data_IF_671126601618
#
_entry.id   IF_671126601618
#
_cell.length_a   1.000
_cell.length_b   1.000
_cell.length_c   1.000
_cell.angle_alpha   90.00
_cell.angle_beta   90.00
_cell.angle_gamma   90.00
#
_symmetry.space_group_name_H-M   'P 1'
#
loop_
_entity.id
_entity.type
_entity.pdbx_description
1 polymer ?
#
# COMPACT_ATOMS: atom_id res chain seq x y z
N UNK A 1 -17.27 8.88 -33.89
CA UNK A 1 -16.66 7.87 -34.74
C UNK A 1 -14.65 8.18 -34.75
N UNK A 2 -14.30 7.42 -34.52
CA UNK A 2 -12.74 7.44 -34.28
C UNK A 2 -12.07 6.35 -35.03
N UNK A 3 -11.11 6.95 -36.22
CA UNK A 3 -10.63 5.92 -36.99
C UNK A 3 -9.34 5.45 -36.13
N UNK A 4 -8.98 4.38 -35.99
CA UNK A 4 -7.70 3.82 -35.79
C UNK A 4 -7.12 2.76 -36.50
N UNK A 5 -5.80 2.81 -36.60
CA UNK A 5 -4.77 1.29 -37.70
C UNK A 5 -5.11 0.26 -36.88
N UNK A 6 -5.42 -0.99 -37.23
CA UNK A 6 -5.21 -2.23 -36.58
C UNK A 6 -3.38 -2.37 -36.92
N UNK A 7 -3.15 -3.56 -36.10
CA UNK A 7 -2.33 -4.10 -36.07
C UNK A 7 -1.79 -4.71 -37.26
N UNK A 8 -2.64 -4.99 -38.18
CA UNK A 8 -2.37 -5.80 -39.34
C UNK A 8 -2.75 -4.93 -40.75
N UNK A 9 -2.86 -3.67 -40.23
CA UNK A 9 -2.48 -2.07 -41.33
C UNK A 9 -4.27 -1.85 -41.97
N UNK A 10 -5.18 -2.70 -41.07
CA UNK A 10 -6.47 -2.57 -41.39
C UNK A 10 -7.50 -1.17 -40.90
N UNK A 11 -8.53 -0.64 -41.14
CA UNK A 11 -8.75 0.92 -40.26
C UNK A 11 -9.75 -0.07 -39.32
N UNK A 12 -9.87 0.56 -37.99
CA UNK A 12 -10.31 0.12 -37.38
C UNK A 12 -11.65 1.48 -36.97
N UNK A 13 -12.63 1.21 -37.55
CA UNK A 13 -13.99 2.40 -36.94
C UNK A 13 -14.32 1.95 -35.67
N UNK A 14 -14.13 2.60 -34.54
CA UNK A 14 -15.28 2.86 -33.17
C UNK A 14 -16.11 3.60 -33.25
N UNK A 15 -16.91 3.04 -33.47
CA UNK A 15 -18.70 4.23 -33.45
C UNK A 15 -18.57 4.36 -32.06
N UNK A 16 -18.04 5.56 -31.49
CA UNK A 16 -19.28 6.08 -30.22
C UNK A 16 -20.07 6.00 -29.35
N UNK A 17 -20.86 5.46 -28.87
CA UNK A 17 -22.28 5.85 -28.25
C UNK A 17 -22.73 7.50 -28.76
N UNK A 18 -24.11 7.22 -29.37
CA UNK A 18 -24.20 8.66 -29.39
C UNK A 18 -25.05 9.17 -28.04
N UNK A 19 -24.95 10.24 -27.56
CA UNK A 19 -25.17 11.37 -26.29
C UNK A 19 -26.25 11.06 -25.44
N UNK A 20 -27.64 10.40 -26.43
CA UNK A 20 -28.52 9.48 -26.11
C UNK A 20 -28.51 8.24 -25.23
N UNK A 21 -27.19 7.49 -26.36
CA UNK A 21 -27.47 5.96 -25.61
C UNK A 21 -26.24 6.36 -24.34
N UNK A 22 -25.68 7.07 -24.26
CA UNK A 22 -24.66 7.35 -22.45
C UNK A 22 -25.16 7.43 -21.82
N UNK A 23 -26.44 8.84 -21.83
CA UNK A 23 -27.67 9.03 -21.12
C UNK A 23 -28.37 7.90 -20.53
N UNK A 24 -29.03 7.26 -21.07
CA UNK A 24 -29.63 5.88 -21.09
C UNK A 24 -28.94 5.13 -20.34
N UNK A 25 -28.07 5.00 -20.23
CA UNK A 25 -27.08 3.92 -19.18
C UNK A 25 -26.78 3.96 -18.31
N UNK A 26 -26.64 5.49 -18.10
CA UNK A 26 -26.64 6.07 -16.91
C UNK A 26 -27.55 6.35 -16.54
N UNK A 27 -28.98 6.92 -16.47
CA UNK A 27 -30.26 6.69 -15.97
C UNK A 27 -30.88 4.75 -15.30
N UNK A 28 -30.19 4.40 -16.19
CA UNK A 28 -30.39 3.38 -15.86
C UNK A 28 -29.67 2.62 -14.97
N UNK A 29 -28.25 2.58 -14.85
CA UNK A 29 -27.75 2.11 -13.52
C UNK A 29 -28.02 3.23 -12.42
N UNK A 30 -28.16 4.20 -11.80
CA UNK A 30 -28.99 5.36 -11.06
C UNK A 30 -30.22 4.62 -10.89
N UNK A 31 -30.93 3.99 -11.53
CA UNK A 31 -32.23 3.68 -11.20
C UNK A 31 -32.69 2.26 -10.68
N UNK A 32 -31.15 1.29 -11.33
CA UNK A 32 -30.87 0.16 -10.81
C UNK A 32 -30.60 0.42 -9.15
N UNK A 33 -29.04 0.92 -8.85
CA UNK A 33 -28.68 1.56 -8.07
C UNK A 33 -29.60 1.66 -6.65
N UNK A 34 -30.69 2.74 -7.00
CA UNK A 34 -31.90 3.24 -6.45
C UNK A 34 -32.31 1.80 -5.98
N UNK A 35 -33.00 1.00 -6.61
CA UNK A 35 -33.88 -0.17 -6.71
C UNK A 35 -33.00 -1.02 -5.47
N UNK A 36 -31.94 -1.28 -5.89
CA UNK A 36 -30.92 -2.14 -4.94
C UNK A 36 -30.97 -1.64 -3.09
N UNK A 37 -30.83 0.10 -3.26
CA UNK A 37 -30.94 0.63 -1.92
C UNK A 37 -32.06 0.64 -1.19
N UNK A 38 -33.49 0.99 -1.97
CA UNK A 38 -34.50 0.50 -1.44
C UNK A 38 -34.80 -0.80 -0.95
N UNK A 39 -34.22 -1.86 -1.86
CA UNK A 39 -34.22 -3.72 -1.04
C UNK A 39 -33.11 -4.16 -0.16
N UNK A 40 -32.30 -3.08 0.35
CA UNK A 40 -31.89 -3.46 1.50
C UNK A 40 -32.79 -3.35 2.81
N UNK A 41 -33.13 -4.20 3.11
CA UNK A 41 -34.00 -4.14 4.57
C UNK A 41 -32.93 -3.74 5.50
N UNK A 42 -33.58 -3.01 6.50
CA UNK A 42 -32.74 -2.71 7.68
C UNK A 42 -32.10 -3.53 8.62
N UNK A 43 -31.14 -3.72 9.16
CA UNK A 43 -30.44 -5.30 9.89
C UNK A 43 -31.64 -4.97 10.84
N UNK A 44 -31.64 -6.06 11.39
CA UNK A 44 -32.88 -6.65 12.27
C UNK A 44 -32.26 -6.39 13.88
N UNK A 45 -32.57 -5.96 14.48
CA UNK A 45 -31.80 -5.64 15.98
C UNK A 45 -31.55 -7.54 16.48
N UNK A 46 -30.54 -7.63 16.66
CA UNK A 46 -30.09 -9.46 17.02
C UNK A 46 -30.32 -9.41 18.52
N UNK A 47 -31.23 -9.62 18.69
CA UNK A 47 -31.09 -10.55 20.33
C UNK A 47 -30.18 -11.45 20.29
N UNK A 48 -29.11 -11.28 21.55
CA UNK A 48 -28.27 -11.79 21.73
C UNK A 48 -28.51 -13.50 21.87
N UNK A 49 -27.52 -14.28 20.75
CA UNK A 49 -27.94 -15.68 21.56
C UNK A 49 -26.78 -16.05 22.19
N UNK A 50 -27.29 -16.04 23.19
CA UNK A 50 -26.46 -17.11 24.57
C UNK A 50 -25.42 -17.95 24.38
N UNK A 51 -24.18 -17.62 24.78
CA UNK A 51 -22.92 -18.41 24.98
C UNK A 51 -22.19 -19.11 24.42
N UNK A 52 -21.18 -17.97 24.50
CA UNK A 52 -19.54 -18.99 24.34
C UNK A 52 -18.85 -17.46 25.00
N UNK A 53 -18.10 -17.70 26.15
CA UNK A 53 -17.12 -16.41 26.69
C UNK A 53 -16.37 -16.38 25.71
N UNK A 54 -15.44 -15.48 24.92
CA UNK A 54 -14.46 -14.76 24.50
C UNK A 54 -15.04 -13.05 24.25
N UNK A 55 -14.87 -12.13 25.36
CA UNK A 55 -14.71 -10.60 25.41
C UNK A 55 -14.34 -10.60 23.90
N UNK A 56 -14.94 -9.52 24.00
CA UNK A 56 -14.64 -8.77 22.55
C UNK A 56 -13.62 -8.11 22.66
N UNK A 57 -12.07 -8.36 22.55
CA UNK A 57 -10.90 -7.74 22.70
C UNK A 57 -10.65 -6.59 21.92
N UNK A 58 -11.08 -5.35 22.79
CA UNK A 58 -11.28 -4.20 22.62
C UNK A 58 -9.78 -4.01 21.29
N UNK A 59 -9.97 -4.06 20.01
CA UNK A 59 -8.93 -3.78 19.20
C UNK A 59 -8.04 -2.41 18.82
N UNK A 60 -7.55 -2.56 20.01
CA UNK A 60 -7.00 -1.20 20.21
C UNK A 60 -5.38 -1.06 19.09
N UNK A 61 -5.28 0.16 18.86
CA UNK A 61 -3.88 0.01 17.69
C UNK A 61 -2.54 0.25 18.39
N UNK A 62 -1.57 -0.85 17.64
CA UNK A 62 -0.51 -0.39 18.83
C UNK A 62 0.31 0.71 17.90
N UNK A 63 0.77 1.64 19.23
CA UNK A 63 1.79 2.74 19.20
C UNK A 63 2.72 2.16 19.05
N UNK A 64 4.19 2.55 18.25
CA UNK A 64 5.33 2.47 18.05
C UNK A 64 5.69 4.26 18.50
N UNK A 65 6.68 4.39 19.09
CA UNK A 65 6.87 5.67 19.22
C UNK A 65 8.58 6.17 19.90
N UNK A 66 9.01 6.66 18.93
CA UNK A 66 10.63 6.53 19.34
C UNK A 66 11.17 7.36 18.67
N UNK A 67 12.18 8.62 18.80
CA UNK A 67 12.51 10.14 18.14
C UNK A 67 11.69 11.05 17.51
N UNK A 68 11.72 11.42 16.53
CA UNK A 68 11.08 12.22 15.23
C UNK A 68 9.36 11.59 15.12
N UNK A 69 9.21 9.97 15.11
CA UNK A 69 7.97 9.38 14.86
C UNK A 69 7.20 8.82 15.84
N UNK A 70 5.66 8.64 14.90
CA UNK A 70 5.08 8.01 16.14
C UNK A 70 3.96 6.83 14.91
N UNK A 71 3.96 6.20 14.73
CA UNK A 71 3.22 4.94 14.13
C UNK A 71 2.19 4.36 14.62
N UNK A 72 1.01 4.23 14.10
CA UNK A 72 -0.19 3.53 14.68
C UNK A 72 -0.68 2.47 13.76
N UNK A 73 -0.40 1.04 14.60
CA UNK A 73 -0.16 -0.05 13.60
C UNK A 73 -1.73 -0.72 13.89
N UNK A 74 -2.25 -1.52 13.14
CA UNK A 74 -3.72 -2.11 13.29
C UNK A 74 -3.34 -3.67 13.18
N UNK A 75 -3.00 -4.69 13.76
CA UNK A 75 -2.58 -6.05 13.65
C UNK A 75 -3.43 -6.86 13.10
N UNK A 76 -5.01 -6.32 12.96
CA UNK A 76 -6.24 -7.28 13.00
C UNK A 76 -6.84 -7.16 11.65
N UNK A 77 -6.08 -6.03 10.72
CA UNK A 77 -6.52 -5.55 9.44
C UNK A 77 -5.40 -5.22 8.75
N UNK A 78 -4.71 -6.49 8.10
CA UNK A 78 -3.68 -6.21 6.81
C UNK A 78 -2.29 -6.39 7.52
N UNK A 79 -2.53 -5.95 9.04
CA UNK A 79 -1.02 -5.53 9.52
C UNK A 79 -0.88 -3.54 9.19
N UNK A 80 -1.67 -3.10 9.18
CA UNK A 80 -1.60 -1.70 8.57
C UNK A 80 -1.06 -0.88 9.67
N UNK A 81 -0.64 0.03 8.85
CA UNK A 81 -0.32 1.71 9.20
C UNK A 81 -1.30 2.14 9.06
N UNK A 82 -1.68 2.85 10.16
CA UNK A 82 -3.07 4.05 9.88
C UNK A 82 -2.57 5.45 10.39
N UNK A 83 -1.50 5.78 10.57
CA UNK A 83 -1.17 6.86 11.27
C UNK A 83 0.69 6.52 11.25
N UNK A 84 1.51 7.96 10.40
CA UNK A 84 2.32 8.09 10.58
C UNK A 84 2.61 9.43 10.60
N UNK A 85 2.99 9.71 11.61
CA UNK A 85 3.27 10.81 12.70
C UNK A 85 4.64 11.35 12.94
N UNK A 86 5.22 13.19 12.06
CA UNK A 86 6.14 13.40 12.61
C UNK A 86 6.46 14.40 13.70
N UNK A 87 6.87 13.76 14.86
CA UNK A 87 6.25 14.71 16.10
C UNK A 87 6.79 16.08 16.09
N UNK A 88 8.12 16.66 15.51
CA UNK A 88 8.72 17.84 15.63
C UNK A 88 7.78 18.84 14.59
N UNK A 89 7.18 18.38 13.77
CA UNK A 89 6.32 18.91 12.72
C UNK A 89 5.03 18.94 13.18
N UNK A 90 4.30 18.21 13.81
CA UNK A 90 3.38 17.68 14.05
C UNK A 90 2.46 17.72 12.86
N UNK A 91 3.44 16.63 11.94
CA UNK A 91 2.62 16.22 10.44
C UNK A 91 1.91 15.03 10.55
N UNK A 92 1.38 14.79 9.77
CA UNK A 92 0.45 13.47 9.37
C UNK A 92 0.50 13.15 8.30
N UNK A 93 1.17 12.06 7.86
CA UNK A 93 1.62 11.35 5.99
C UNK A 93 0.70 10.65 5.58
N UNK A 94 0.31 9.59 6.26
CA UNK A 94 -0.51 8.65 5.67
C UNK A 94 -2.13 9.48 5.69
N UNK A 95 -2.93 9.30 4.51
CA UNK A 95 -4.47 9.29 4.38
C UNK A 95 -5.13 7.60 4.93
N UNK A 96 -5.80 7.90 6.24
CA UNK A 96 -6.44 6.30 6.61
C UNK A 96 -7.40 6.30 7.40
N UNK A 97 -8.40 5.63 7.00
CA UNK A 97 -9.39 5.27 8.03
C UNK A 97 -8.94 3.86 8.15
N UNK A 98 -9.88 3.70 9.93
CA UNK A 98 -9.37 2.14 10.05
C UNK A 98 -9.39 0.82 9.06
N UNK A 99 -10.04 1.09 8.47
CA UNK A 99 -10.28 -0.33 7.32
C UNK A 99 -9.96 -0.08 5.91
N UNK A 100 -9.46 1.30 5.71
CA UNK A 100 -9.31 1.47 4.10
C UNK A 100 -7.85 1.85 4.07
N UNK A 101 -7.18 2.58 3.54
CA UNK A 101 -5.92 3.55 3.07
C UNK A 101 -4.99 3.24 3.94
N UNK A 102 -3.65 4.31 4.66
CA UNK A 102 -2.84 4.41 5.34
C UNK A 102 -1.67 3.47 4.67
N UNK A 103 -0.68 2.45 4.92
CA UNK A 103 0.73 1.84 4.89
C UNK A 103 -0.63 0.61 4.70
N UNK A 104 -0.77 -0.16 3.39
CA UNK A 104 -0.91 -1.59 3.35
C UNK A 104 -0.44 -2.15 2.26
N UNK A 105 -0.15 -3.39 2.47
CA UNK A 105 0.76 -4.52 1.42
C UNK A 105 -0.48 -5.65 0.86
N UNK A 106 -0.02 -6.34 0.01
CA UNK A 106 -0.38 -7.36 -0.71
C UNK A 106 0.31 -8.22 -1.14
N UNK A 107 -0.08 -9.62 -1.41
CA UNK A 107 0.50 -10.48 -2.36
C UNK A 107 0.40 -10.65 -3.55
N UNK A 108 -0.21 -9.97 -4.26
CA UNK A 108 -0.47 -10.48 -5.61
C UNK A 108 -0.92 -8.67 -6.37
N UNK A 109 -0.67 -8.60 -7.71
CA UNK A 109 -0.74 -7.43 -8.90
C UNK A 109 -2.12 -6.68 -8.48
N UNK A 110 -3.32 -7.92 -8.23
CA UNK A 110 -4.56 -6.66 -8.08
C UNK A 110 -4.82 -6.40 -6.64
N UNK A 111 -5.45 -5.07 -6.90
CA UNK A 111 -5.78 -4.40 -5.87
C UNK A 111 -6.62 -4.87 -4.70
N UNK A 112 -6.15 -4.64 -3.53
CA UNK A 112 -6.52 -5.43 -2.53
C UNK A 112 -6.41 -7.04 -2.70
N UNK A 113 -5.32 -7.44 -3.13
CA UNK A 113 -5.28 -9.28 -3.06
C UNK A 113 -4.30 -9.38 -1.27
N UNK A 114 -4.98 -10.43 -1.08
CA UNK A 114 -4.08 -11.20 -0.28
C UNK A 114 -3.29 -10.41 0.72
N UNK A 115 -3.20 -9.85 2.28
CA UNK A 115 -2.28 -9.04 3.05
C UNK A 115 -2.96 -8.39 3.61
N UNK A 116 -4.11 -7.29 2.67
CA UNK A 116 -4.70 -6.26 3.61
C UNK A 116 -5.60 -6.38 4.72
N UNK A 117 -6.32 -7.69 4.54
CA UNK A 117 -7.76 -7.50 4.97
C UNK A 117 -7.20 -8.95 6.40
N UNK A 118 -6.47 -9.22 6.25
CA UNK A 118 -6.62 -10.29 7.12
C UNK A 118 -5.63 -10.24 8.16
N UNK A 119 -6.18 -10.73 9.35
CA UNK A 119 -5.67 -10.63 10.77
C UNK A 119 -4.32 -11.34 10.91
N UNK A 120 -3.58 -10.20 11.21
CA UNK A 120 -1.79 -10.47 10.99
C UNK A 120 -1.46 -10.70 13.21
N UNK A 121 -0.99 -11.58 13.64
CA UNK A 121 -0.29 -11.85 14.60
C UNK A 121 0.98 -11.30 15.06
N UNK A 122 1.07 -10.71 16.26
CA UNK A 122 2.16 -10.06 17.01
C UNK A 122 3.08 -10.88 17.54
N UNK A 123 4.23 -11.65 16.33
CA UNK A 123 5.27 -12.56 16.77
C UNK A 123 5.92 -11.84 17.89
N UNK A 124 6.48 -10.65 17.79
CA UNK A 124 7.59 -10.11 19.13
C UNK A 124 7.24 -8.41 19.28
N UNK A 125 7.37 -8.11 19.49
CA UNK A 125 6.99 -6.29 20.37
C UNK A 125 8.26 -6.18 21.01
N UNK A 126 8.97 -5.28 20.24
CA UNK A 126 10.46 -4.55 21.53
C UNK A 126 9.76 -2.92 21.74
N UNK A 127 10.31 -2.11 22.79
CA UNK A 127 10.16 -1.40 23.37
C UNK A 127 11.25 -0.29 23.70
N UNK A 128 11.15 1.00 23.39
CA UNK A 128 12.55 1.35 23.64
C UNK A 128 13.35 1.37 24.28
N UNK A 129 12.32 1.48 26.11
CA UNK A 129 12.98 1.53 27.42
C UNK A 129 13.12 -0.04 27.68
N UNK A 130 13.22 -0.83 26.95
CA UNK A 130 14.10 -2.34 27.31
C UNK A 130 15.42 -1.93 26.53
N UNK A 131 15.59 -0.67 26.21
CA UNK A 131 17.25 -1.17 25.19
C UNK A 131 17.63 -1.54 24.03
N UNK A 132 16.39 -1.93 23.72
CA UNK A 132 16.26 -2.59 21.84
C UNK A 132 15.23 -2.01 21.31
N UNK A 133 15.92 -1.92 20.08
CA UNK A 133 14.79 -0.93 18.92
C UNK A 133 13.57 -0.99 19.10
N UNK A 134 12.61 0.69 19.25
CA UNK A 134 11.24 0.10 19.04
C UNK A 134 10.94 -0.22 17.74
N UNK A 135 10.03 -1.57 17.99
CA UNK A 135 9.97 -2.01 16.62
C UNK A 135 8.74 -3.67 17.04
N UNK A 136 7.90 -3.72 15.82
CA UNK A 136 7.13 -5.33 15.78
C UNK A 136 6.98 -6.09 15.13
N UNK A 137 6.90 -7.17 14.91
CA UNK A 137 6.75 -8.09 14.02
C UNK A 137 5.65 -9.12 13.88
N UNK A 138 5.04 -8.74 12.69
CA UNK A 138 3.70 -9.49 12.49
C UNK A 138 3.61 -10.35 11.61
N UNK A 139 2.68 -11.46 11.13
CA UNK A 139 2.69 -12.60 10.19
C UNK A 139 1.12 -12.70 9.71
N UNK A 140 0.87 -12.64 8.99
CA UNK A 140 -0.15 -12.64 8.45
C UNK A 140 -0.38 -13.85 7.55
N UNK A 141 -1.10 -15.03 7.73
CA UNK A 141 -1.89 -16.13 6.89
C UNK A 141 -2.31 -15.59 5.26
N UNK A 142 -1.83 -15.89 4.29
CA UNK A 142 -2.31 -14.81 2.97
C UNK A 142 -3.41 -15.73 2.02
N UNK A 143 -2.96 -17.35 2.41
CA UNK A 143 -3.55 -18.46 1.68
C UNK A 143 -2.46 -19.59 1.04
N UNK A 144 -2.57 -20.32 0.40
CA UNK A 144 -1.66 -21.36 -0.30
C UNK A 144 -0.86 -21.59 0.10
N UNK A 145 -0.77 -21.71 2.02
CA UNK A 145 -0.01 -22.09 2.58
C UNK A 145 1.47 -21.22 2.64
N UNK A 146 1.02 -19.55 2.78
CA UNK A 146 2.13 -18.66 2.57
C UNK A 146 1.77 -17.50 3.65
N UNK A 147 2.71 -16.94 3.83
CA UNK A 147 2.87 -16.33 5.08
C UNK A 147 3.18 -14.38 4.51
N UNK A 148 2.52 -13.71 4.90
CA UNK A 148 3.39 -12.37 4.61
C UNK A 148 4.08 -11.88 5.86
N UNK A 149 4.98 -11.67 6.25
CA UNK A 149 6.01 -11.04 7.76
C UNK A 149 5.99 -9.55 6.94
N UNK A 150 6.15 -8.89 8.06
CA UNK A 150 6.26 -7.57 8.39
C UNK A 150 6.91 -7.45 9.55
N UNK A 151 8.28 -6.80 9.34
CA UNK A 151 9.25 -6.30 10.81
C UNK A 151 9.08 -4.40 10.57
N UNK A 152 8.22 -3.71 11.30
CA UNK A 152 8.40 -2.24 11.23
C UNK A 152 8.96 -1.66 12.60
N UNK A 153 10.11 -0.76 12.32
CA UNK A 153 10.78 -0.57 13.02
C UNK A 153 11.10 1.22 13.39
N UNK A 154 12.10 2.00 14.41
CA UNK A 154 12.06 3.06 14.36
C UNK A 154 13.71 2.93 14.87
N UNK A 155 14.24 3.63 14.00
CA UNK A 155 16.02 2.59 14.35
C UNK A 155 16.48 3.55 15.01
N UNK A 156 17.33 2.42 16.23
CA UNK A 156 17.85 2.94 17.23
C UNK A 156 18.77 4.00 16.83
N UNK A 157 19.66 3.89 16.24
CA UNK A 157 20.80 4.32 16.21
C UNK A 157 20.82 5.95 15.21
N UNK A 158 19.67 5.45 14.54
CA UNK A 158 18.83 6.87 13.17
C UNK A 158 17.23 6.99 13.57
N UNK A 159 17.12 7.85 15.30
CA UNK A 159 15.57 7.59 15.26
C UNK A 159 14.43 8.37 14.46
N UNK A 160 15.39 9.35 13.40
CA UNK A 160 14.35 9.71 12.40
C UNK A 160 14.31 8.82 11.05
N UNK A 161 14.41 7.34 10.99
CA UNK A 161 14.04 6.72 10.38
C UNK A 161 13.23 5.44 10.60
N UNK A 162 12.09 5.43 10.21
CA UNK A 162 11.24 4.27 10.20
C UNK A 162 11.82 3.65 9.54
N UNK A 163 12.21 2.13 9.64
CA UNK A 163 12.32 1.13 8.68
C UNK A 163 11.02 -0.13 8.06
N UNK A 164 10.91 -0.34 7.19
CA UNK A 164 9.57 -1.36 6.98
C UNK A 164 10.19 -2.55 6.41
N UNK A 165 10.60 -3.46 6.62
CA UNK A 165 10.53 -5.07 6.13
C UNK A 165 9.58 -5.89 6.10
N UNK A 166 9.43 -6.52 4.50
CA UNK A 166 8.50 -7.01 4.34
C UNK A 166 8.67 -8.49 3.35
N UNK A 167 8.73 -9.94 3.76
CA UNK A 167 8.86 -10.77 3.23
C UNK A 167 7.18 -11.62 3.03
N UNK A 168 7.34 -12.27 2.00
CA UNK A 168 6.68 -13.69 1.59
C UNK A 168 7.03 -15.27 1.06
N UNK A 169 6.93 -15.47 2.55
CA UNK A 169 7.31 -17.01 2.73
C UNK A 169 6.42 -18.06 2.59
N UNK A 170 7.05 -18.96 1.84
CA UNK A 170 6.55 -20.07 1.66
C UNK A 170 6.57 -21.34 3.31
N UNK A 171 5.46 -21.68 4.22
CA UNK A 171 5.71 -22.52 4.97
C UNK A 171 5.51 -23.71 4.54
N UNK A 172 3.86 -24.10 4.30
CA UNK A 172 3.17 -25.36 4.01
C UNK A 172 2.47 -25.14 3.02
N UNK A 173 3.35 -25.51 1.78
CA UNK A 173 2.97 -25.68 0.19
C UNK A 173 2.58 -26.83 -0.04
N UNK A 174 1.10 -27.40 -0.58
CA UNK A 174 0.86 -28.06 -0.42
C UNK A 174 2.07 -29.45 -1.20
N UNK A 175 1.54 -31.15 -0.85
CA UNK A 175 2.10 -32.14 -1.23
C UNK A 175 2.05 -32.53 -2.85
N UNK A 176 2.80 -32.45 -3.89
CA UNK A 176 2.80 -32.32 -5.04
C UNK A 176 2.73 -31.03 -5.84
N UNK A 177 3.02 -30.01 -4.90
CA UNK A 177 3.34 -28.42 -4.97
C UNK A 177 5.07 -28.59 -5.94
N UNK A 178 5.75 -29.49 -5.95
CA UNK A 178 7.78 -29.31 -5.60
C UNK A 178 8.29 -28.51 -5.01
N UNK A 179 7.22 -27.78 -3.93
CA UNK A 179 8.08 -27.23 -2.87
C UNK A 179 7.38 -25.40 -3.66
N UNK A 180 6.76 -24.97 -4.23
CA UNK A 180 6.85 -24.10 -5.04
C UNK A 180 5.53 -23.29 -4.62
N UNK A 181 5.50 -21.93 -4.88
CA UNK A 181 3.98 -21.62 -4.02
C UNK A 181 3.28 -21.25 -5.52
N UNK A 182 1.89 -21.08 -5.58
CA UNK A 182 1.43 -19.97 -7.19
C UNK A 182 2.17 -18.48 -7.10
N UNK A 183 2.17 -18.25 -8.32
CA UNK A 183 2.66 -16.59 -8.38
C UNK A 183 1.72 -15.93 -7.13
N UNK A 184 3.01 -15.11 -6.54
CA UNK A 184 2.95 -14.26 -5.90
C UNK A 184 3.55 -12.62 -6.26
N UNK A 185 2.81 -11.48 -6.00
CA UNK A 185 3.83 -10.06 -5.79
C UNK A 185 3.92 -9.53 -4.53
N UNK A 186 4.50 -9.74 -3.88
CA UNK A 186 4.74 -8.18 -2.77
C UNK A 186 4.79 -6.87 -2.98
N UNK A 187 3.50 -6.28 -2.68
CA UNK A 187 3.17 -4.81 -3.08
C UNK A 187 3.05 -3.85 -2.02
N UNK A 188 3.81 -2.94 -1.98
CA UNK A 188 3.83 -2.09 -0.87
C UNK A 188 2.72 -0.51 -1.39
N UNK A 189 1.65 -0.55 -0.47
CA UNK A 189 0.34 0.24 -1.03
C UNK A 189 0.49 1.45 0.25
N UNK A 190 1.19 2.49 0.06
CA UNK A 190 0.89 3.63 0.92
C UNK A 190 0.37 4.42 0.36
N UNK A 191 -0.08 4.94 0.92
CA UNK A 191 -1.87 6.21 0.78
C UNK A 191 -1.53 7.22 1.46
N UNK A 192 -0.51 8.05 0.69
CA UNK A 192 -0.14 9.18 1.65
C UNK A 192 -1.36 10.40 1.13
N UNK A 193 -1.13 11.12 2.46
CA UNK A 193 -2.29 12.86 2.38
C UNK A 193 -1.33 13.61 1.82
N UNK A 194 -1.95 14.88 0.88
CA UNK A 194 -1.86 15.64 0.70
C UNK A 194 -1.79 17.21 1.07
N UNK A 195 -0.95 17.99 1.86
CA UNK A 195 -1.07 19.16 2.29
C UNK A 195 -1.30 20.31 1.73
N UNK A 196 -0.60 20.12 0.92
CA UNK A 196 -0.59 21.34 -0.47
C UNK A 196 -0.84 20.70 -1.80
N UNK A 197 -1.78 20.14 -2.66
CA UNK A 197 -1.90 19.45 -3.74
C UNK A 197 -1.71 19.55 -5.08
N UNK A 198 -1.54 20.68 -5.10
CA UNK A 198 -0.92 21.58 -5.99
C UNK A 198 0.58 21.87 -6.36
N UNK A 199 1.15 21.95 -5.07
CA UNK A 199 2.51 22.40 -4.63
C UNK A 199 3.74 21.18 -4.30
N UNK A 200 2.83 19.63 -4.59
CA UNK A 200 3.65 18.57 -4.72
C UNK A 200 4.59 18.19 -5.85
N UNK A 201 5.16 17.57 -5.82
CA UNK A 201 5.81 16.82 -6.64
C UNK A 201 6.42 14.99 -6.03
N UNK A 202 6.62 14.64 -6.99
CA UNK A 202 7.38 13.22 -7.02
C UNK A 202 9.02 13.46 -7.49
N UNK A 203 9.81 13.34 -6.83
CA UNK A 203 10.93 13.07 -7.59
C UNK A 203 12.10 12.38 -7.57
N UNK A 204 13.24 12.25 -8.70
CA UNK A 204 13.55 11.01 -8.09
C UNK A 204 15.15 10.98 -9.42
N UNK A 205 16.16 10.29 -8.82
CA UNK A 205 16.70 9.96 -10.22
C UNK A 205 17.03 8.74 -10.57
N UNK A 206 16.29 8.32 -11.70
CA UNK A 206 16.09 7.08 -12.48
C UNK A 206 17.35 6.35 -12.22
N UNK A 207 17.67 4.33 -12.35
CA UNK A 207 18.19 3.57 -12.75
C UNK A 207 19.60 4.36 -13.39
N UNK A 208 19.05 5.04 -15.00
CA UNK A 208 19.23 5.01 -16.13
C UNK A 208 20.17 6.67 -15.94
N UNK A 209 19.84 7.41 -14.76
CA UNK A 209 20.87 8.51 -14.44
C UNK A 209 19.93 9.60 -14.63
N UNK A 210 18.81 9.89 -15.26
CA UNK A 210 17.94 10.73 -15.89
C UNK A 210 17.00 11.04 -14.10
N UNK A 211 16.98 12.54 -14.40
CA UNK A 211 16.60 13.07 -13.23
C UNK A 211 14.87 13.10 -13.49
N UNK A 212 13.76 12.40 -12.46
CA UNK A 212 12.70 12.40 -13.17
C UNK A 212 11.58 13.18 -12.12
N UNK A 213 10.90 14.34 -12.12
CA UNK A 213 9.54 14.45 -11.55
C UNK A 213 7.96 14.03 -12.19
N UNK A 214 7.13 13.73 -11.19
CA UNK A 214 5.83 13.48 -11.82
C UNK A 214 5.40 14.69 -10.51
N UNK A 215 4.38 15.30 -11.43
CA UNK A 215 3.13 16.13 -11.00
C UNK A 215 1.74 15.69 -10.97
N UNK A 216 0.80 16.10 -10.35
CA UNK A 216 -0.15 15.43 -10.02
C UNK A 216 -0.80 15.56 -11.21
N UNK A 217 -0.83 16.60 -12.31
CA UNK A 217 -1.45 16.43 -13.51
C UNK A 217 -1.04 15.08 -14.11
N UNK A 218 0.16 14.74 -13.96
CA UNK A 218 0.24 13.08 -14.55
C UNK A 218 -0.86 12.35 -14.52
N UNK A 219 -1.59 12.25 -13.50
CA UNK A 219 -2.55 10.79 -12.74
C UNK A 219 -1.54 9.50 -12.46
N UNK A 220 -1.88 8.39 -13.21
CA UNK A 220 -1.04 7.33 -13.19
C UNK A 220 0.09 7.15 -13.54
N UNK A 221 1.17 7.32 -13.16
CA UNK A 221 2.96 6.60 -14.01
C UNK A 221 3.00 5.58 -13.50
N UNK A 222 3.40 4.36 -14.07
CA UNK A 222 3.98 3.28 -14.09
C UNK A 222 5.60 2.92 -14.47
N UNK A 223 6.43 2.76 -13.53
CA UNK A 223 7.85 3.08 -13.57
C UNK A 223 8.60 1.44 -13.87
N UNK A 224 8.89 1.00 -14.89
CA UNK A 224 9.89 -0.40 -14.86
C UNK A 224 11.07 0.09 -15.53
N UNK A 225 11.58 -1.22 -15.78
CA UNK A 225 12.91 -1.15 -16.45
C UNK A 225 14.08 -0.17 -15.60
N UNK A 226 14.59 0.35 -16.15
CA UNK A 226 15.53 1.48 -16.28
C UNK A 226 15.26 2.72 -15.89
N UNK A 227 13.63 3.28 -15.90
CA UNK A 227 12.95 4.30 -15.41
C UNK A 227 12.40 4.09 -14.16
N UNK A 228 12.87 3.20 -13.16
CA UNK A 228 12.59 3.08 -12.17
C UNK A 228 13.87 4.04 -11.13
N UNK A 229 13.08 4.38 -9.76
CA UNK A 229 13.67 5.52 -8.92
C UNK A 229 15.30 4.24 -8.82
N UNK A 230 16.52 4.83 -8.49
CA UNK A 230 17.56 4.14 -8.35
C UNK A 230 17.49 3.46 -6.74
N UNK A 231 16.94 3.27 -6.15
CA UNK A 231 16.49 3.04 -4.54
C UNK A 231 16.32 4.38 -3.60
N UNK A 232 16.24 5.39 -4.38
CA UNK A 232 15.50 6.73 -3.49
C UNK A 232 14.45 7.29 -4.46
N UNK A 233 13.37 7.65 -3.59
CA UNK A 233 12.45 8.86 -4.48
C UNK A 233 11.76 9.38 -3.36
N UNK A 234 11.35 10.52 -3.56
CA UNK A 234 10.76 11.54 -2.58
C UNK A 234 9.43 12.04 -2.76
N UNK A 235 8.36 12.40 -1.95
CA UNK A 235 7.04 13.28 -2.00
C UNK A 235 7.61 14.64 -1.68
N UNK A 236 7.75 15.61 -2.41
CA UNK A 236 8.30 16.86 -1.82
C UNK A 236 6.81 17.82 -2.22
N UNK A 237 6.68 18.47 -0.80
CA UNK A 237 5.98 19.45 -0.79
C UNK A 237 6.63 20.97 -0.73
N UNK A 238 6.57 21.50 -1.90
CA UNK A 238 7.57 22.53 -1.46
C UNK A 238 6.89 24.13 -1.23
N UNK A 239 5.75 24.02 -0.65
CA UNK A 239 5.02 24.94 0.38
C UNK A 239 5.21 24.54 1.28
N UNK A 240 4.90 23.64 2.12
CA UNK A 240 5.58 22.80 3.53
C UNK A 240 7.65 23.43 3.67
N UNK A 241 8.27 23.05 2.70
CA UNK A 241 9.46 23.30 2.37
C UNK A 241 10.02 22.14 3.23
N UNK A 242 9.37 20.66 3.05
CA UNK A 242 9.66 19.55 3.67
C UNK A 242 9.64 18.59 2.45
N UNK A 243 10.16 17.09 2.49
CA UNK A 243 9.89 15.69 1.63
C UNK A 243 9.78 15.08 2.93
N UNK A 244 8.75 13.89 2.27
CA UNK A 244 9.09 12.15 2.71
C UNK A 244 10.33 11.30 1.99
N UNK A 245 11.43 11.38 1.99
CA UNK A 245 12.33 10.33 1.08
C UNK A 245 11.77 8.96 1.87
N UNK A 246 11.26 8.17 0.62
CA UNK A 246 11.74 6.54 0.81
C UNK A 246 12.50 5.81 0.07
N UNK A 247 13.68 5.06 1.05
CA UNK A 247 14.67 4.83 0.36
C UNK A 247 14.53 3.23 0.25
N UNK A 248 15.08 2.65 -0.85
CA UNK A 248 14.67 1.37 -0.91
C UNK A 248 15.84 0.13 -1.80
N UNK A 249 16.00 -1.05 -1.30
CA UNK A 249 17.11 -1.83 -2.11
C UNK A 249 15.98 -2.06 -3.49
N UNK A 250 16.85 -1.85 -4.71
CA UNK A 250 16.05 -1.41 -5.95
C UNK A 250 16.40 -2.61 -6.84
N UNK A 251 17.60 -3.89 -6.01
CA UNK A 251 17.26 -5.19 -6.96
C UNK A 251 15.97 -6.04 -6.46
N UNK A 252 14.83 -5.74 -5.44
CA UNK A 252 14.15 -6.34 -4.49
C UNK A 252 12.85 -5.70 -4.85
N UNK A 253 12.92 -4.35 -6.21
CA UNK A 253 11.59 -3.69 -6.77
C UNK A 253 11.31 -4.20 -8.04
N UNK A 254 10.70 -4.77 -8.92
CA UNK A 254 10.21 -4.83 -10.31
C UNK A 254 9.74 -4.05 -10.67
N UNK A 255 9.00 -3.36 -10.17
CA UNK A 255 8.10 -1.63 -10.54
C UNK A 255 8.02 -1.07 -9.43
N UNK A 256 7.62 0.30 -10.08
CA UNK A 256 7.14 1.27 -9.19
C UNK A 256 5.79 2.45 -9.72
N UNK A 257 5.43 2.51 -9.29
CA UNK A 257 3.68 3.08 -9.65
C UNK A 257 3.39 4.18 -8.56
N UNK A 258 2.92 5.59 -9.37
CA UNK A 258 3.02 6.87 -9.02
C UNK A 258 1.33 6.97 -8.79
N UNK A 259 0.32 6.83 -8.29
CA UNK A 259 -0.81 7.25 -8.56
C UNK A 259 -1.69 8.31 -7.78
N UNK A 260 -1.41 9.82 -8.27
CA UNK A 260 -2.84 10.87 -7.49
C UNK A 260 -4.04 10.36 -7.77
N UNK A 261 -4.73 10.44 -6.42
CA UNK A 261 -5.76 10.68 -5.99
C UNK A 261 -6.15 12.58 -6.02
N UNK A 262 -7.64 12.74 -5.74
CA UNK A 262 -8.17 14.44 -5.43
C UNK A 262 -6.96 15.02 -4.09
N UNK A 263 -6.58 14.40 -3.03
CA UNK A 263 -6.12 15.06 -2.11
C UNK A 263 -4.91 14.19 -1.47
N UNK A 264 -4.74 13.23 -2.04
CA UNK A 264 -3.72 11.86 -1.58
C UNK A 264 -2.82 11.67 -3.06
N UNK A 265 -2.27 10.63 -2.31
CA UNK A 265 -0.99 10.19 -3.54
C UNK A 265 -0.70 8.57 -3.36
N UNK A 266 -0.44 7.48 -4.09
CA UNK A 266 0.10 6.43 -3.71
C UNK A 266 1.32 6.47 -4.69
N UNK A 267 2.71 6.12 -3.41
CA UNK A 267 4.10 5.65 -3.98
C UNK A 267 4.22 4.06 -4.10
N UNK A 268 3.72 3.51 -5.18
CA UNK A 268 4.09 1.48 -4.93
C UNK A 268 5.33 1.34 -5.12
N UNK A 269 5.72 -0.10 -4.32
CA UNK A 269 6.68 -0.45 -4.56
C UNK A 269 6.54 -1.96 -4.76
N UNK A 270 6.59 -2.75 -6.04
CA UNK A 270 6.26 -3.83 -6.40
C UNK A 270 7.32 -4.96 -6.35
N UNK A 271 7.10 -6.10 -5.98
CA UNK A 271 8.73 -7.06 -6.02
C UNK A 271 8.02 -7.27 -7.73
N UNK A 272 9.13 -8.74 -8.07
CA UNK A 272 8.87 -9.55 -9.11
C UNK A 272 7.68 -10.13 -9.02
N UNK A 273 7.02 -10.73 -10.08
CA UNK A 273 5.99 -11.77 -9.69
C UNK A 273 6.66 -12.90 -10.40
N UNK A 274 6.59 -13.89 -9.09
CA UNK A 274 6.75 -15.36 -9.40
C UNK A 274 6.30 -16.50 -7.84
N UNK A 275 6.57 -17.70 -8.09
CA UNK A 275 6.68 -18.38 -6.75
C UNK A 275 7.32 -18.52 -5.93
N UNK A 276 7.53 -18.34 -4.88
CA UNK A 276 7.98 -18.47 -3.64
C UNK A 276 8.22 -19.68 -3.15
N UNK A 277 9.54 -20.39 -2.53
CA UNK A 277 9.69 -21.07 -2.04
C UNK A 277 10.45 -20.91 -0.70
N UNK A 278 10.55 -22.05 0.12
CA UNK A 278 11.18 -21.43 1.87
C UNK A 278 12.51 -21.12 1.33
N UNK A 279 13.43 -21.50 0.41
CA UNK A 279 14.84 -20.49 0.15
C UNK A 279 14.66 -19.65 -0.68
N UNK A 280 13.53 -18.91 -1.22
CA UNK A 280 13.55 -18.21 -2.21
C UNK A 280 12.34 -16.89 -2.08
N UNK A 281 12.23 -16.69 -0.88
CA UNK A 281 11.01 -15.79 -0.70
C UNK A 281 11.03 -14.04 -1.34
N UNK A 282 10.21 -13.65 -1.27
CA UNK A 282 9.95 -12.14 -1.80
C UNK A 282 9.92 -11.07 -0.43
N UNK A 283 11.10 -10.53 -0.72
CA UNK A 283 11.46 -9.42 0.06
C UNK A 283 11.29 -8.08 -0.44
N UNK A 284 11.01 -6.76 0.48
CA UNK A 284 11.23 -5.46 -0.11
C UNK A 284 11.21 -5.00 1.69
N UNK A 285 12.34 -4.60 1.62
CA UNK A 285 13.24 -3.68 2.55
C UNK A 285 13.32 -2.09 2.29
N UNK A 286 12.36 -1.10 2.92
CA UNK A 286 12.49 0.31 2.44
C UNK A 286 12.16 0.93 4.07
N UNK A 287 12.61 2.38 3.91
CA UNK A 287 12.57 2.79 4.78
C UNK A 287 11.97 4.49 4.15
N UNK A 288 11.60 5.27 5.65
CA UNK A 288 11.17 6.89 5.40
C UNK A 288 11.82 7.38 6.15
N UNK A 289 12.20 8.81 5.66
CA UNK A 289 12.60 9.95 6.11
C UNK A 289 12.11 11.30 6.44
N UNK A 290 11.89 11.82 7.08
CA UNK A 290 11.43 13.41 6.78
C UNK A 290 12.63 14.18 6.35
N UNK A 291 12.87 15.04 5.40
CA UNK A 291 13.59 16.31 5.03
C UNK A 291 13.56 17.30 5.09
N UNK A 292 14.07 18.59 5.21
CA UNK A 292 13.49 19.76 5.13
C UNK A 292 14.63 20.34 3.55
N UNK A 293 13.93 20.72 2.73
CA UNK A 293 13.71 21.59 1.80
C UNK A 293 14.59 22.76 1.25
N UNK A 294 16.05 23.11 1.14
CA UNK A 294 16.29 24.10 1.28
C UNK A 294 15.91 25.13 0.00
#
# INVERSE_FOLDING_TARGET
MISSHGVDGEELHITMPSGSEVSNLVATSELELKKRLEMISPIPDIDEPSGQEGAELSKIPIDLKSGDWLLKVVPWIGGRIISMTHLPTDSQWLHSRIEINGYEEYSGTEYRSAGCTEEYKVVRRYLEHSGEEESISLEGDIGGGLVLQRHISILKDNPKIVQINSSIQARNVGAGSGGFSRLVCLRVHPTFTLLHPTEVVVAFTAINGSKQECSPESGEVTLEGDLRPNGEWMLVDKCAGVSLVNTFDPSQVSKCLVHWGTGDLNMELWSEERPVSKDTPLTICHQYELRQTC
#
